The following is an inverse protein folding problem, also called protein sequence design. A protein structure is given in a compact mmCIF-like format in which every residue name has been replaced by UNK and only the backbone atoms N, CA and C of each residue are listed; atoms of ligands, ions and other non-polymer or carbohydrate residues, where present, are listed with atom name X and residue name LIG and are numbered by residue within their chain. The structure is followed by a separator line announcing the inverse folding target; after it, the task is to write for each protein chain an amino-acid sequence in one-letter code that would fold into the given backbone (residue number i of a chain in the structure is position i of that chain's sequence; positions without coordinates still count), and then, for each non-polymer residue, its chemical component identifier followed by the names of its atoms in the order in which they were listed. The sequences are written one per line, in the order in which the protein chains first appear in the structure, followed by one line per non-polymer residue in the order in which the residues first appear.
data_IF_399157985167
#
_entry.id   IF_399157985167
#
_cell.length_a   1.000
_cell.length_b   1.000
_cell.length_c   1.000
_cell.angle_alpha   90.00
_cell.angle_beta   90.00
_cell.angle_gamma   90.00
#
_symmetry.space_group_name_H-M   'P 1'
#
loop_
_entity.id
_entity.type
_entity.pdbx_description
1 polymer ?
#
# COMPACT_ATOMS: atom_id res chain seq x y z
N UNK A 1 28.88 54.94 29.83
CA UNK A 1 28.24 55.63 29.73
C UNK A 1 27.58 55.95 28.33
N UNK A 2 26.72 55.03 27.99
CA UNK A 2 25.17 55.55 28.02
C UNK A 2 25.32 56.90 26.59
N UNK A 3 24.59 56.62 25.72
CA UNK A 3 23.15 55.93 24.93
C UNK A 3 22.78 56.06 24.00
N UNK A 4 22.41 55.41 22.48
CA UNK A 4 21.17 54.57 22.37
C UNK A 4 20.41 55.65 21.47
N UNK A 5 19.28 54.61 20.33
CA UNK A 5 18.12 54.95 19.95
C UNK A 5 18.44 55.61 19.22
N UNK A 6 17.57 55.38 17.32
CA UNK A 6 16.71 54.17 16.82
C UNK A 6 16.56 53.73 15.70
N UNK A 7 16.35 52.39 15.33
CA UNK A 7 14.85 52.37 14.30
C UNK A 7 14.26 52.88 13.36
N UNK A 8 14.12 52.43 11.90
CA UNK A 8 13.20 51.69 12.21
C UNK A 8 12.63 51.21 10.52
N UNK A 9 12.02 49.98 9.77
CA UNK A 9 11.22 48.77 9.86
C UNK A 9 11.25 48.84 8.83
N UNK A 10 10.74 47.67 8.81
CA UNK A 10 10.21 46.27 7.84
C UNK A 10 9.86 44.98 8.16
N UNK A 11 9.26 44.72 9.03
CA UNK A 11 8.46 44.02 9.54
C UNK A 11 7.31 43.08 8.43
N UNK A 12 7.04 41.87 8.81
CA UNK A 12 5.84 41.44 9.03
C UNK A 12 5.94 39.87 8.63
N UNK A 13 5.48 38.46 8.61
CA UNK A 13 5.22 38.07 9.51
C UNK A 13 5.59 36.27 9.81
N UNK A 14 6.76 36.35 10.83
CA UNK A 14 5.65 35.36 11.88
C UNK A 14 5.11 34.33 11.62
N UNK A 15 5.54 32.86 12.05
CA UNK A 15 5.14 31.83 13.14
C UNK A 15 6.38 31.03 13.74
N UNK A 16 7.42 30.89 15.06
CA UNK A 16 7.52 30.25 15.91
C UNK A 16 6.27 30.31 16.92
N UNK A 17 5.80 29.38 17.44
CA UNK A 17 5.44 28.95 18.71
C UNK A 17 5.42 27.27 18.65
N UNK A 18 6.39 26.81 19.84
CA UNK A 18 6.46 25.79 20.29
C UNK A 18 5.63 25.19 21.83
N UNK A 19 5.45 24.10 22.02
CA UNK A 19 5.56 23.15 23.18
C UNK A 19 4.05 23.40 23.76
N UNK A 20 3.54 21.65 24.56
CA UNK A 20 3.22 20.92 25.39
C UNK A 20 1.88 20.74 26.04
N UNK A 21 1.80 19.61 25.56
CA UNK A 21 0.57 19.06 26.70
C UNK A 21 0.84 17.68 26.46
N UNK A 22 1.51 17.19 27.72
CA UNK A 22 2.39 15.32 27.76
C UNK A 22 0.58 14.91 27.88
N UNK A 23 0.36 14.02 27.12
CA UNK A 23 -0.78 12.45 28.04
C UNK A 23 -0.16 11.41 27.35
N UNK A 24 0.42 10.34 27.86
CA UNK A 24 0.53 9.50 27.83
C UNK A 24 -0.69 8.20 26.64
N UNK A 25 -0.49 8.41 25.56
CA UNK A 25 -0.89 8.10 24.51
C UNK A 25 0.55 7.33 23.67
N UNK A 26 -0.25 5.74 23.52
CA UNK A 26 0.33 4.78 22.42
C UNK A 26 0.46 6.13 21.19
N UNK A 27 1.71 5.47 20.24
CA UNK A 27 1.97 6.43 18.71
C UNK A 27 0.63 5.88 18.20
N UNK A 28 -0.42 6.61 18.13
CA UNK A 28 -1.63 6.44 16.78
C UNK A 28 -1.01 5.47 15.67
N UNK A 29 -1.93 5.20 14.88
CA UNK A 29 -1.44 4.82 13.80
C UNK A 29 -1.21 5.96 13.14
N UNK A 30 0.01 6.59 11.98
CA UNK A 30 0.01 7.78 11.25
C UNK A 30 -1.04 8.28 11.02
N UNK A 31 -1.48 9.56 11.07
CA UNK A 31 -2.60 9.87 10.67
C UNK A 31 -3.02 10.00 9.24
N UNK A 32 -4.31 9.63 8.76
CA UNK A 32 -4.58 9.25 7.55
C UNK A 32 -4.24 10.62 6.07
N UNK A 33 -3.81 11.61 6.70
CA UNK A 33 -3.74 12.76 5.89
C UNK A 33 -2.33 12.51 4.90
N UNK A 34 -1.35 11.75 5.94
CA UNK A 34 0.34 11.25 5.34
C UNK A 34 0.58 10.54 3.96
N UNK A 35 -0.65 9.85 3.10
CA UNK A 35 -0.87 9.42 1.97
C UNK A 35 0.08 10.75 1.42
N UNK A 36 0.99 10.65 1.66
CA UNK A 36 2.18 11.71 0.78
C UNK A 36 2.60 10.59 -0.17
N UNK A 37 2.31 10.80 -1.69
CA UNK A 37 2.81 9.61 -2.91
C UNK A 37 3.89 9.71 -2.84
N UNK A 38 4.72 8.29 -2.18
CA UNK A 38 6.10 8.13 -2.22
C UNK A 38 5.99 7.95 -3.96
N UNK A 39 6.39 8.74 -4.44
CA UNK A 39 7.30 9.00 -5.87
C UNK A 39 8.24 7.52 -5.94
N UNK A 40 7.86 6.65 -6.80
CA UNK A 40 8.85 5.47 -6.43
C UNK A 40 9.82 6.05 -7.82
N UNK A 41 10.44 7.42 -7.61
CA UNK A 41 11.28 8.34 -8.33
C UNK A 41 12.94 7.36 -8.57
N UNK A 42 13.32 6.49 -9.30
CA UNK A 42 14.78 5.83 -9.55
C UNK A 42 14.60 4.50 -8.41
N UNK A 43 14.94 3.41 -9.72
CA UNK A 43 15.15 2.35 -8.86
C UNK A 43 16.49 2.57 -7.66
N UNK A 44 17.27 2.81 -6.69
CA UNK A 44 18.81 3.09 -6.34
C UNK A 44 18.76 1.54 -6.68
N UNK A 45 20.19 1.47 -6.82
CA UNK A 45 21.07 0.36 -6.33
C UNK A 45 21.47 0.22 -5.40
N UNK A 46 21.13 -0.94 -4.64
CA UNK A 46 21.24 -1.56 -3.02
C UNK A 46 22.67 -1.35 -2.62
N UNK A 47 23.91 -2.05 -4.19
CA UNK A 47 25.15 -1.66 -3.82
C UNK A 47 25.52 -0.52 -3.46
N UNK A 48 25.13 0.66 -3.85
CA UNK A 48 26.01 2.13 -3.49
C UNK A 48 25.40 2.48 -2.12
N UNK A 49 24.62 1.81 -1.80
CA UNK A 49 23.96 2.17 -0.18
C UNK A 49 25.09 2.22 0.93
N UNK A 50 25.13 2.92 1.79
CA UNK A 50 25.76 2.31 2.92
C UNK A 50 25.38 1.70 3.54
N UNK A 51 26.56 0.47 4.29
CA UNK A 51 26.12 -0.81 4.47
C UNK A 51 24.96 -0.74 5.75
N UNK A 52 24.92 -0.06 6.70
CA UNK A 52 23.51 0.23 7.57
C UNK A 52 22.38 0.75 6.99
N UNK A 53 22.27 1.07 5.75
CA UNK A 53 20.82 1.56 5.49
C UNK A 53 20.52 -0.14 4.60
N UNK A 54 21.53 -0.86 3.78
CA UNK A 54 21.38 -1.99 3.23
C UNK A 54 20.53 -2.99 4.37
N UNK A 55 21.20 -3.18 5.57
CA UNK A 55 21.20 -4.08 6.61
C UNK A 55 19.33 -3.51 7.26
N UNK A 56 19.43 -2.27 7.11
CA UNK A 56 18.24 -1.53 7.61
C UNK A 56 16.75 -2.23 6.87
N UNK A 57 17.31 -2.26 5.21
CA UNK A 57 16.12 -2.31 4.39
C UNK A 57 16.13 -3.96 4.15
N UNK A 58 17.35 -4.64 4.42
CA UNK A 58 17.03 -6.45 4.41
C UNK A 58 16.11 -6.72 5.99
N UNK A 59 16.32 -6.08 6.62
CA UNK A 59 15.21 -6.02 8.03
C UNK A 59 13.74 -5.98 8.03
N UNK A 60 13.97 -5.07 7.28
CA UNK A 60 12.41 -4.13 6.90
C UNK A 60 11.63 -5.05 5.62
N UNK A 61 12.28 -5.79 4.90
CA UNK A 61 11.94 -6.69 4.01
C UNK A 61 11.52 -8.04 4.19
N UNK A 62 12.65 -8.77 4.93
CA UNK A 62 12.07 -9.79 6.00
C UNK A 62 10.91 -9.63 7.31
N UNK A 63 11.09 -8.52 7.82
CA UNK A 63 9.72 -8.17 8.96
C UNK A 63 8.22 -8.41 7.90
N UNK A 64 8.19 -7.51 6.58
CA UNK A 64 7.16 -6.97 5.99
C UNK A 64 6.63 -8.81 5.18
N UNK A 65 7.50 -9.44 5.14
CA UNK A 65 7.00 -11.26 4.72
C UNK A 65 6.82 -11.85 5.54
N UNK A 66 7.03 -11.50 7.24
CA UNK A 66 6.49 -11.92 8.34
C UNK A 66 7.41 -12.82 9.19
N UNK A 67 8.97 -12.64 8.87
CA UNK A 67 10.17 -13.49 9.47
C UNK A 67 10.00 -12.80 10.72
N UNK A 68 10.17 -13.74 11.75
CA UNK A 68 10.06 -12.96 13.36
C UNK A 68 11.01 -13.80 14.37
N UNK A 69 11.41 -14.13 13.73
CA UNK A 69 12.49 -15.19 14.28
C UNK A 69 14.21 -14.89 14.20
N UNK A 70 14.66 -14.24 15.31
CA UNK A 70 15.67 -13.37 15.61
C UNK A 70 16.94 -14.05 15.29
N UNK A 71 17.07 -15.21 15.24
CA UNK A 71 18.22 -15.46 14.39
C UNK A 71 18.38 -15.55 13.21
N UNK A 72 17.21 -15.49 12.27
CA UNK A 72 17.32 -15.06 10.96
C UNK A 72 17.16 -13.74 10.40
N UNK A 73 18.31 -12.44 11.54
CA UNK A 73 17.54 -11.79 11.78
C UNK A 73 18.75 -11.11 12.20
N UNK A 74 19.80 -11.56 12.02
CA UNK A 74 21.47 -11.49 13.10
C UNK A 74 22.06 -10.76 11.53
N UNK A 75 23.03 -10.01 11.92
CA UNK A 75 23.44 -9.52 13.28
C UNK A 75 22.72 -8.35 13.79
N UNK A 76 21.04 -8.26 13.47
CA UNK A 76 20.52 -7.16 13.98
C UNK A 76 19.54 -7.42 15.16
N UNK A 77 19.50 -7.11 16.33
CA UNK A 77 18.96 -6.94 17.33
C UNK A 77 17.73 -5.78 17.49
N UNK A 78 16.83 -6.47 18.01
CA UNK A 78 15.82 -5.29 18.55
C UNK A 78 15.69 -4.74 19.55
N UNK A 79 14.99 -3.49 19.85
CA UNK A 79 14.81 -3.22 21.66
C UNK A 79 13.46 -3.74 22.42
N UNK A 80 13.25 -3.49 23.71
CA UNK A 80 12.45 -4.30 24.58
C UNK A 80 11.14 -4.11 23.37
N UNK A 81 10.17 -5.21 23.43
CA UNK A 81 8.53 -4.47 22.71
C UNK A 81 8.66 -4.08 21.22
N UNK A 82 9.65 -3.71 20.33
CA UNK A 82 9.77 -3.66 19.31
C UNK A 82 9.04 -4.57 18.22
N UNK A 83 9.50 -6.25 18.52
CA UNK A 83 9.09 -7.44 17.75
C UNK A 83 7.47 -7.81 18.18
N UNK A 84 7.24 -7.38 19.27
CA UNK A 84 5.86 -7.38 19.90
C UNK A 84 4.79 -6.84 19.44
N UNK A 85 5.18 -5.33 19.16
CA UNK A 85 4.75 -4.36 18.04
C UNK A 85 4.06 -4.75 16.98
N UNK A 86 4.84 -5.30 15.94
CA UNK A 86 4.78 -5.72 14.55
C UNK A 86 3.82 -7.59 14.67
N UNK A 87 3.66 -7.92 15.63
CA UNK A 87 3.11 -9.36 16.25
C UNK A 87 1.56 -9.46 15.33
N UNK A 88 0.88 -8.24 15.17
CA UNK A 88 -0.19 -8.09 14.61
C UNK A 88 -0.33 -7.97 12.59
N UNK A 89 0.06 -9.29 12.32
CA UNK A 89 0.34 -8.93 11.02
C UNK A 89 -1.34 -8.51 10.24
N UNK A 90 -1.46 -7.76 9.84
CA UNK A 90 -2.68 -7.07 9.53
C UNK A 90 -2.71 -8.22 7.76
N UNK A 91 -1.85 -8.65 7.43
CA UNK A 91 -1.06 -9.66 6.73
C UNK A 91 0.05 -10.55 6.38
N UNK A 92 0.70 -11.59 6.14
CA UNK A 92 2.13 -11.57 5.93
C UNK A 92 2.35 -12.24 4.57
N UNK A 93 2.99 -11.77 3.97
CA UNK A 93 3.62 -11.57 2.66
C UNK A 93 4.91 -12.83 2.28
N UNK A 94 4.38 -14.50 2.96
CA UNK A 94 5.54 -15.69 2.58
C UNK A 94 6.36 -16.07 1.38
N UNK A 95 5.04 -16.22 0.07
CA UNK A 95 4.94 -16.42 -1.07
C UNK A 95 5.70 -15.27 -1.69
N UNK A 96 5.86 -14.16 -1.27
CA UNK A 96 6.80 -12.78 -2.63
C UNK A 96 7.81 -12.42 -2.10
N UNK A 97 8.42 -12.20 -3.19
CA UNK A 97 9.57 -11.63 -3.43
C UNK A 97 10.09 -10.11 -3.53
N UNK A 98 11.18 -9.76 -2.82
CA UNK A 98 10.82 -8.46 -2.77
C UNK A 98 11.54 -8.46 -3.79
N UNK A 99 10.80 -6.83 -5.07
CA UNK A 99 10.74 -6.63 -6.22
C UNK A 99 12.01 -5.56 -6.21
N UNK A 100 11.37 -4.75 -5.52
CA UNK A 100 11.96 -3.20 -5.88
C UNK A 100 11.94 -2.61 -4.44
N UNK A 101 12.84 -1.60 -4.09
CA UNK A 101 12.68 -0.69 -2.73
C UNK A 101 12.99 0.83 -3.57
N UNK A 102 12.24 2.08 -2.37
CA UNK A 102 12.03 3.27 -3.14
C UNK A 102 12.74 3.74 -1.64
N UNK A 103 13.74 4.75 -1.41
CA UNK A 103 14.39 5.61 -0.08
C UNK A 103 12.90 6.69 -0.55
N UNK A 104 12.62 7.26 0.63
CA UNK A 104 12.19 8.72 0.49
C UNK A 104 12.84 9.78 1.26
N UNK A 105 13.28 9.30 2.21
CA UNK A 105 14.55 9.73 3.22
C UNK A 105 15.17 9.56 4.49
N UNK A 106 16.73 10.01 4.21
CA UNK A 106 17.32 9.55 5.76
C UNK A 106 16.78 10.31 6.89
N UNK A 107 17.30 10.56 7.82
CA UNK A 107 16.63 11.40 9.09
C UNK A 107 17.45 11.20 9.97
N UNK A 108 17.43 12.16 10.88
CA UNK A 108 18.21 11.81 11.99
C UNK A 108 17.50 10.84 13.07
N UNK A 109 17.45 9.78 14.07
CA UNK A 109 16.37 9.55 14.92
C UNK A 109 15.68 10.04 15.91
N UNK A 110 14.84 9.51 16.44
CA UNK A 110 13.75 10.60 17.74
C UNK A 110 14.45 10.42 18.61
N UNK A 111 15.37 11.55 19.11
CA UNK A 111 15.76 12.05 20.70
C UNK A 111 16.77 12.13 20.59
N UNK A 112 17.89 12.68 19.67
CA UNK A 112 19.09 12.73 19.77
C UNK A 112 20.07 11.38 19.96
N UNK A 113 19.75 10.27 19.89
CA UNK A 113 20.29 8.60 19.62
C UNK A 113 21.04 8.82 18.65
N UNK A 114 22.50 8.09 18.63
CA UNK A 114 23.35 8.09 17.18
C UNK A 114 22.49 6.88 16.81
N UNK A 115 23.16 7.11 15.33
CA UNK A 115 22.04 5.72 14.14
C UNK A 115 21.22 7.03 13.05
N UNK A 116 20.21 6.05 12.64
CA UNK A 116 19.69 6.64 11.14
C UNK A 116 18.11 6.67 11.63
N UNK A 117 16.85 7.20 10.80
CA UNK A 117 15.75 6.67 10.59
C UNK A 117 15.68 6.82 9.26
N UNK A 118 15.55 5.51 8.80
CA UNK A 118 14.64 5.31 7.34
C UNK A 118 13.30 5.53 7.07
N UNK A 119 13.32 5.88 6.19
CA UNK A 119 11.61 5.89 5.42
C UNK A 119 11.23 5.94 3.90
N UNK A 120 10.88 4.53 3.83
CA UNK A 120 10.76 4.30 2.16
C UNK A 120 9.50 3.17 1.72
N UNK A 121 9.67 2.49 0.95
CA UNK A 121 8.67 1.80 0.15
C UNK A 121 9.36 0.23 0.09
N UNK A 122 8.21 -0.55 -0.35
CA UNK A 122 9.13 -2.33 -0.48
C UNK A 122 8.39 -2.48 -1.49
N UNK A 123 8.44 -3.14 -2.80
CA UNK A 123 7.69 -3.79 -3.45
C UNK A 123 7.42 -5.27 -3.47
N UNK A 124 6.78 -5.61 -3.22
CA UNK A 124 6.62 -7.34 -3.31
C UNK A 124 5.90 -8.03 -4.44
N UNK A 125 6.44 -8.92 -5.28
CA UNK A 125 5.61 -9.32 -6.18
C UNK A 125 6.12 -11.01 -6.19
N UNK A 126 4.63 -12.10 -6.15
CA UNK A 126 4.65 -13.69 -6.66
C UNK A 126 4.43 -13.58 -8.12
N UNK A 127 4.41 -15.14 -8.07
CA UNK A 127 4.64 -15.80 -9.35
C UNK A 127 3.16 -15.53 -10.32
N UNK A 128 1.98 -15.62 -9.60
CA UNK A 128 0.86 -14.97 -9.99
C UNK A 128 0.65 -13.92 -10.31
N UNK A 129 1.15 -12.99 -10.52
CA UNK A 129 1.84 -11.07 -10.94
C UNK A 129 0.94 -10.48 -9.72
N UNK A 130 0.32 -11.13 -8.33
CA UNK A 130 0.04 -10.29 -7.49
C UNK A 130 1.31 -9.23 -6.81
N UNK A 131 1.04 -8.39 -6.50
CA UNK A 131 1.95 -7.47 -5.78
C UNK A 131 1.26 -6.62 -4.27
N UNK A 132 2.64 -6.32 -3.90
CA UNK A 132 1.78 -5.55 -2.35
C UNK A 132 3.03 -4.34 -2.14
N UNK A 133 2.71 -3.56 -2.21
CA UNK A 133 3.62 -1.80 -1.78
C UNK A 133 3.22 -1.91 -0.31
N UNK A 134 4.34 -1.56 0.49
CA UNK A 134 4.42 -1.51 1.83
C UNK A 134 5.06 -0.60 2.17
N UNK A 135 4.74 0.52 2.91
CA UNK A 135 5.48 1.56 3.65
C UNK A 135 5.96 1.21 4.55
N UNK A 136 7.80 1.39 4.88
CA UNK A 136 8.34 1.39 6.12
C UNK A 136 8.83 2.37 6.53
N UNK A 137 8.69 2.41 8.10
CA UNK A 137 10.02 3.13 8.77
C UNK A 137 10.97 2.51 9.96
N UNK A 138 12.05 2.69 9.91
CA UNK A 138 12.58 2.18 10.69
C UNK A 138 13.82 2.92 11.27
N UNK A 139 13.80 2.73 12.79
CA UNK A 139 14.71 3.69 13.38
C UNK A 139 15.78 2.73 14.13
N UNK A 140 16.97 3.27 13.92
CA UNK A 140 18.19 2.04 13.94
C UNK A 140 19.07 2.87 14.97
N UNK A 141 20.21 2.14 15.99
CA UNK A 141 21.79 2.74 16.21
C UNK A 141 22.47 1.73 15.07
N UNK A 142 23.59 1.98 15.12
CA UNK A 142 24.52 1.23 13.98
C UNK A 142 25.95 1.69 15.12
N UNK A 143 26.47 0.28 14.87
CA UNK A 143 28.01 0.02 15.22
C UNK A 143 28.58 -0.21 14.07
N UNK A 144 29.53 -1.24 14.36
CA UNK A 144 30.91 -1.39 13.68
C UNK A 144 30.52 -3.11 13.26
N UNK A 145 30.08 -3.59 14.46
CA UNK A 145 29.46 -5.37 14.72
C UNK A 145 27.90 -5.85 14.34
N UNK A 146 26.97 -4.57 14.28
CA UNK A 146 25.67 -4.53 15.26
C UNK A 146 24.91 -3.32 14.65
N UNK A 147 23.75 -3.99 14.44
CA UNK A 147 22.29 -2.90 14.08
C UNK A 147 21.44 -3.11 15.39
N UNK A 148 21.16 -2.12 16.10
CA UNK A 148 19.97 -2.60 17.35
C UNK A 148 18.81 -1.56 17.06
N UNK A 149 17.81 -2.17 16.15
CA UNK A 149 16.55 -1.49 15.96
C UNK A 149 15.56 -0.85 17.29
N UNK A 150 15.34 -0.08 16.89
CA UNK A 150 14.32 0.81 18.18
C UNK A 150 12.64 1.43 18.13
N UNK A 151 12.73 1.08 16.55
CA UNK A 151 11.22 1.81 16.24
C UNK A 151 11.37 0.83 14.87
N UNK A 152 10.22 0.05 14.68
CA UNK A 152 9.82 -0.09 12.90
C UNK A 152 7.87 -0.10 13.25
N UNK A 153 7.60 -0.01 11.86
CA UNK A 153 6.32 0.20 11.27
C UNK A 153 6.14 -0.09 9.43
N UNK A 154 5.22 -0.82 9.74
CA UNK A 154 5.37 -1.50 8.52
C UNK A 154 3.74 -1.22 8.24
N UNK A 155 3.30 -0.41 6.91
CA UNK A 155 1.93 -0.59 6.57
C UNK A 155 1.47 -0.66 5.12
N UNK A 156 0.30 -0.90 4.77
CA UNK A 156 0.51 -1.20 2.99
C UNK A 156 -0.07 0.04 2.23
N UNK A 157 0.84 0.41 1.18
CA UNK A 157 0.56 1.44 1.01
C UNK A 157 0.05 1.96 -0.65
N UNK A 158 -0.97 2.41 -0.66
CA UNK A 158 -1.87 2.72 -2.10
C UNK A 158 -0.58 2.75 -2.96
N UNK A 159 -1.13 1.62 -4.21
CA UNK A 159 0.02 2.08 -5.52
C UNK A 159 -0.82 3.54 -6.13
N UNK A 160 0.20 3.94 -6.97
CA UNK A 160 0.07 4.95 -7.76
C UNK A 160 -1.16 4.56 -8.96
N UNK A 161 -0.73 3.47 -8.96
CA UNK A 161 -1.45 2.96 -10.45
C UNK A 161 -2.04 1.46 -10.37
N UNK A 162 -2.86 1.31 -9.38
CA UNK A 162 -3.12 -0.12 -9.19
C UNK A 162 -3.77 -0.79 -10.30
N UNK A 163 -3.13 -2.27 -10.09
CA UNK A 163 -3.09 -3.24 -11.65
C UNK A 163 -4.53 -4.14 -11.02
N UNK A 164 -5.66 -3.73 -12.07
CA UNK A 164 -6.55 -4.37 -11.94
C UNK A 164 -6.90 -5.43 -13.19
N UNK A 165 -7.29 -6.98 -13.04
CA UNK A 165 -7.64 -7.74 -14.37
C UNK A 165 -8.85 -8.16 -14.26
N UNK A 166 -9.77 -7.44 -15.29
CA UNK A 166 -11.11 -7.59 -15.84
C UNK A 166 -11.30 -8.82 -16.34
N UNK A 167 -12.55 -9.73 -15.88
CA UNK A 167 -13.30 -11.13 -16.54
C UNK A 167 -14.73 -10.75 -16.39
N UNK A 168 -15.17 -11.28 -18.00
CA UNK A 168 -16.52 -11.15 -18.42
C UNK A 168 -17.05 -12.62 -18.32
N UNK A 169 -17.79 -13.11 -17.55
CA UNK A 169 -18.32 -14.41 -17.08
C UNK A 169 -20.13 -14.02 -17.28
N UNK A 170 -20.31 -14.90 -18.26
CA UNK A 170 -21.84 -15.01 -18.63
C UNK A 170 -22.97 -15.46 -17.26
N UNK A 171 -23.91 -15.06 -16.61
CA UNK A 171 -24.89 -15.46 -16.04
C UNK A 171 -25.53 -16.91 -15.89
N UNK A 172 -25.30 -17.45 -17.05
CA UNK A 172 -25.63 -18.46 -18.03
C UNK A 172 -24.67 -19.81 -17.04
N UNK A 173 -23.60 -19.30 -16.64
CA UNK A 173 -22.44 -20.36 -15.96
C UNK A 173 -21.97 -20.06 -14.85
N UNK A 174 -22.00 -18.93 -14.36
CA UNK A 174 -21.96 -18.69 -12.86
C UNK A 174 -23.16 -18.02 -12.22
N UNK A 175 -23.30 -18.21 -10.92
CA UNK A 175 -24.37 -17.27 -9.75
C UNK A 175 -23.34 -17.05 -8.98
N UNK A 176 -24.08 -16.01 -8.42
CA UNK A 176 -23.48 -15.02 -6.96
C UNK A 176 -23.15 -16.10 -6.12
N UNK A 177 -23.94 -17.18 -5.61
CA UNK A 177 -24.14 -18.28 -4.70
C UNK A 177 -22.56 -18.93 -5.15
N UNK A 178 -22.18 -18.88 -5.94
CA UNK A 178 -20.56 -19.87 -6.49
C UNK A 178 -19.52 -19.24 -5.95
N UNK A 179 -20.09 -18.02 -6.56
CA UNK A 179 -18.44 -17.01 -6.08
C UNK A 179 -18.36 -16.80 -4.43
N UNK A 180 -19.81 -16.55 -3.45
CA UNK A 180 -19.33 -16.23 -2.08
C UNK A 180 -18.88 -17.57 -1.68
N UNK A 181 -19.24 -19.37 -2.24
CA UNK A 181 -18.04 -20.13 -1.87
C UNK A 181 -16.61 -19.85 -1.95
N UNK A 182 -15.90 -18.97 -3.01
CA UNK A 182 -14.57 -19.72 -2.78
C UNK A 182 -13.91 -18.47 -1.79
N UNK A 183 -12.81 -19.64 -1.46
CA UNK A 183 -11.87 -19.31 0.16
C UNK A 183 -11.05 -18.11 -0.38
N UNK A 184 -10.45 -18.46 -1.41
CA UNK A 184 -8.94 -17.91 -1.84
C UNK A 184 -9.26 -17.10 -3.29
N UNK A 185 -8.43 -16.01 -3.00
CA UNK A 185 -7.71 -15.12 -4.43
C UNK A 185 -7.43 -16.23 -5.47
N UNK A 186 -6.61 -17.13 -5.13
CA UNK A 186 -6.12 -18.10 -6.51
C UNK A 186 -7.69 -19.30 -7.34
N UNK A 187 -8.14 -19.73 -5.98
CA UNK A 187 -9.19 -20.45 -6.51
C UNK A 187 -10.49 -19.01 -7.07
N UNK A 188 -10.63 -18.46 -6.67
CA UNK A 188 -11.74 -17.16 -7.33
C UNK A 188 -10.89 -17.08 -8.47
N UNK A 189 -9.55 -16.69 -8.92
CA UNK A 189 -8.88 -16.41 -10.11
C UNK A 189 -9.05 -17.39 -11.30
N UNK A 190 -9.08 -18.98 -10.46
CA UNK A 190 -9.07 -19.80 -11.47
C UNK A 190 -10.18 -20.34 -12.02
N UNK A 191 -11.74 -19.93 -11.03
CA UNK A 191 -12.45 -20.70 -11.43
C UNK A 191 -13.37 -19.20 -12.53
N UNK A 192 -12.74 -17.70 -12.57
CA UNK A 192 -13.27 -17.12 -13.50
C UNK A 192 -12.57 -16.38 -14.61
N UNK A 193 -11.33 -17.27 -14.59
CA UNK A 193 -10.60 -17.67 -15.64
C UNK A 193 -11.35 -19.22 -16.97
N UNK A 194 -11.62 -19.98 -16.35
CA UNK A 194 -12.36 -20.43 -16.55
C UNK A 194 -14.05 -20.31 -17.30
N UNK A 195 -14.43 -19.26 -16.35
CA UNK A 195 -15.93 -19.30 -16.76
C UNK A 195 -16.21 -18.37 -18.12
N UNK A 196 -15.05 -17.19 -17.85
CA UNK A 196 -14.96 -16.14 -18.99
C UNK A 196 -15.11 -16.33 -20.18
N UNK A 197 -15.90 -15.07 -20.34
CA UNK A 197 -16.48 -15.20 -22.46
C UNK A 197 -15.46 -13.85 -23.02
N UNK A 198 -15.26 -14.26 -24.06
CA UNK A 198 -14.36 -12.78 -24.68
C UNK A 198 -15.28 -11.77 -24.71
N UNK A 199 -14.81 -10.58 -24.78
CA UNK A 199 -15.77 -9.28 -24.68
C UNK A 199 -16.73 -9.36 -25.65
N UNK A 200 -16.48 -9.71 -26.83
CA UNK A 200 -17.04 -9.62 -28.34
C UNK A 200 -18.41 -10.49 -28.01
N UNK A 201 -18.54 -11.78 -27.32
CA UNK A 201 -19.21 -12.77 -26.75
C UNK A 201 -20.17 -12.30 -25.64
N UNK A 202 -19.48 -11.65 -24.80
CA UNK A 202 -20.07 -11.19 -22.76
C UNK A 202 -20.64 -10.29 -23.00
N UNK A 203 -21.04 -8.96 -24.30
CA UNK A 203 -21.57 -8.08 -24.94
C UNK A 203 -22.99 -8.30 -25.01
N UNK A 204 -23.15 -9.17 -26.29
CA UNK A 204 -24.29 -9.83 -26.55
C UNK A 204 -25.40 -10.67 -25.39
N UNK A 205 -25.15 -10.65 -23.63
CA UNK A 205 -25.81 -11.48 -22.85
C UNK A 205 -26.04 -10.33 -21.64
N UNK A 206 -26.33 -11.34 -20.70
CA UNK A 206 -26.29 -10.89 -19.67
C UNK A 206 -24.99 -11.10 -18.63
N UNK A 207 -23.77 -10.63 -18.16
CA UNK A 207 -22.83 -10.84 -17.63
C UNK A 207 -22.11 -10.27 -16.10
N UNK A 208 -21.42 -10.99 -15.53
CA UNK A 208 -21.19 -10.49 -14.48
C UNK A 208 -19.62 -10.07 -15.10
N UNK A 209 -19.27 -8.43 -14.46
CA UNK A 209 -18.48 -7.78 -14.44
C UNK A 209 -17.38 -8.24 -13.28
N UNK A 210 -16.75 -8.77 -13.32
CA UNK A 210 -15.69 -9.68 -12.20
C UNK A 210 -14.16 -8.83 -12.26
N UNK A 211 -13.85 -7.65 -11.30
CA UNK A 211 -12.26 -7.41 -11.44
C UNK A 211 -11.79 -7.58 -10.24
N UNK A 212 -10.27 -8.09 -10.46
CA UNK A 212 -9.42 -8.52 -9.69
C UNK A 212 -8.38 -7.51 -9.28
N UNK A 213 -8.09 -7.18 -8.32
CA UNK A 213 -7.06 -6.62 -7.59
C UNK A 213 -6.00 -7.37 -8.28
N UNK A 214 -4.71 -7.02 -8.50
CA UNK A 214 -3.38 -7.67 -8.31
C UNK A 214 -2.64 -6.87 -7.89
N UNK A 215 -2.75 -5.49 -7.49
CA UNK A 215 -2.30 -4.86 -6.52
C UNK A 215 -3.29 -4.17 -5.25
N UNK A 216 -2.16 -4.86 -4.07
CA UNK A 216 -2.65 -5.05 -2.40
C UNK A 216 -3.14 -3.55 -2.23
N UNK A 217 -4.15 -3.53 -1.88
CA UNK A 217 -4.49 -1.66 -1.47
C UNK A 217 -4.87 -1.94 -0.17
N UNK A 218 -5.36 -0.74 0.55
CA UNK A 218 -5.15 -0.43 2.04
C UNK A 218 -6.75 -0.86 2.68
N UNK A 219 -6.71 -1.47 3.82
CA UNK A 219 -7.86 -1.38 4.39
C UNK A 219 -8.96 -0.37 4.15
N UNK A 220 -10.04 -0.49 4.14
CA UNK A 220 -11.20 0.53 4.37
C UNK A 220 -11.36 1.59 2.86
N UNK A 221 -10.30 1.37 2.14
CA UNK A 221 -10.52 2.13 0.86
C UNK A 221 -12.13 1.39 -0.03
N UNK A 222 -12.72 2.44 -1.03
CA UNK A 222 -13.79 2.35 -1.38
C UNK A 222 -13.74 2.02 -3.10
N UNK A 223 -14.32 0.95 -3.37
CA UNK A 223 -14.19 1.59 -5.00
C UNK A 223 -15.80 1.73 -5.78
N UNK A 224 -15.27 2.70 -6.59
CA UNK A 224 -16.13 3.36 -7.56
C UNK A 224 -16.04 2.54 -9.01
N UNK A 225 -17.23 2.31 -10.08
CA UNK A 225 -16.76 2.03 -11.23
C UNK A 225 -18.32 2.24 -12.01
N UNK A 226 -17.47 2.67 -13.16
CA UNK A 226 -18.56 3.19 -14.46
C UNK A 226 -18.61 2.53 -15.43
N UNK A 227 -19.96 1.61 -16.11
CA UNK A 227 -19.47 1.04 -17.15
C UNK A 227 -20.60 2.06 -18.30
N UNK A 228 -19.54 2.72 -19.55
CA UNK A 228 -20.22 3.35 -20.45
C UNK A 228 -20.66 4.56 -19.58
N UNK A 229 -19.95 5.26 -19.06
CA UNK A 229 -20.81 6.43 -18.19
C UNK A 229 -21.52 6.33 -16.73
N UNK A 230 -22.48 4.88 -16.67
CA UNK A 230 -23.18 4.65 -16.07
C UNK A 230 -22.75 4.49 -14.84
N UNK A 231 -23.01 4.63 -13.39
CA UNK A 231 -22.65 3.87 -12.24
C UNK A 231 -22.88 2.44 -12.18
N UNK A 232 -22.57 1.76 -11.28
CA UNK A 232 -21.78 -0.06 -11.59
C UNK A 232 -22.26 -0.05 -9.51
N UNK A 233 -23.36 -0.91 -9.39
CA UNK A 233 -23.17 -1.32 -7.86
C UNK A 233 -22.32 -2.70 -8.16
N UNK A 234 -21.49 -2.79 -7.25
CA UNK A 234 -20.12 -3.69 -7.03
C UNK A 234 -20.49 -4.47 -5.67
N UNK A 235 -20.45 -6.09 -5.39
CA UNK A 235 -19.93 -6.36 -4.17
C UNK A 235 -18.71 -6.73 -4.27
N UNK A 236 -17.87 -6.22 -2.88
CA UNK A 236 -16.83 -6.31 -2.73
C UNK A 236 -16.60 -7.77 -1.93
N UNK A 237 -15.28 -9.07 -2.13
CA UNK A 237 -14.92 -9.60 -1.22
C UNK A 237 -13.66 -9.81 -1.12
N UNK A 238 -13.31 -9.24 0.25
CA UNK A 238 -11.46 -9.03 -0.05
C UNK A 238 -11.10 -10.24 0.38
N UNK A 239 -9.72 -10.65 -0.12
CA UNK A 239 -8.86 -11.38 0.33
C UNK A 239 -7.47 -11.30 0.66
N UNK A 240 -7.94 -10.53 1.98
CA UNK A 240 -6.14 -10.06 2.39
C UNK A 240 -5.41 -8.94 2.19
N UNK A 241 -6.66 -7.83 1.68
CA UNK A 241 -6.38 -6.66 0.92
C UNK A 241 -6.17 -6.93 -0.66
N UNK A 242 -6.23 -8.04 -0.57
CA UNK A 242 -6.63 -8.22 -2.67
C UNK A 242 -7.84 -8.23 -2.65
N UNK A 243 -9.01 -6.98 -2.95
CA UNK A 243 -10.38 -6.84 -3.05
C UNK A 243 -10.83 -7.69 -4.83
N UNK A 244 -12.04 -8.01 -4.78
CA UNK A 244 -12.24 -8.73 -5.64
C UNK A 244 -14.00 -8.29 -5.92
N UNK A 245 -13.68 -7.52 -6.85
CA UNK A 245 -15.30 -6.84 -7.26
C UNK A 245 -16.10 -7.32 -8.39
N UNK A 246 -17.52 -7.72 -7.89
CA UNK A 246 -18.34 -8.38 -8.46
C UNK A 246 -19.99 -7.24 -8.70
N UNK A 247 -20.25 -7.49 -10.17
CA UNK A 247 -21.04 -5.94 -10.47
C UNK A 247 -21.76 -6.95 -11.59
N UNK A 248 -22.88 -6.54 -12.06
CA UNK A 248 -23.97 -6.76 -12.93
C UNK A 248 -23.72 -5.58 -14.33
N UNK A 249 -23.57 -6.76 -15.21
CA UNK A 249 -23.88 -5.34 -16.67
C UNK A 249 -24.70 -6.38 -17.74
N UNK A 250 -25.89 -5.70 -17.96
CA UNK A 250 -26.45 -6.74 -19.26
C UNK A 250 -26.05 -6.53 -20.83
N UNK A 251 -26.57 -6.71 -21.41
CA UNK A 251 -26.54 -6.39 -23.06
C UNK A 251 -26.05 -5.11 -23.52
N UNK A 252 -25.48 -5.09 -24.13
CA UNK A 252 -24.66 -3.69 -24.55
C UNK A 252 -24.56 -3.31 -26.20
N UNK A 253 -24.74 -2.29 -26.75
CA UNK A 253 -24.68 -1.85 -27.56
C UNK A 253 -23.70 -2.32 -28.87
N UNK A 254 -23.38 -2.48 -30.19
CA UNK A 254 -22.30 -2.64 -31.18
C UNK A 254 -21.07 -1.45 -30.46
N UNK A 255 -20.01 -1.86 -30.45
CA UNK A 255 -19.25 -0.50 -30.45
C UNK A 255 -18.52 -0.92 -28.84
N UNK A 256 -17.43 -0.11 -28.81
CA UNK A 256 -16.55 -0.49 -27.51
C UNK A 256 -17.73 -0.07 -26.20
N UNK A 257 -17.08 -0.72 -24.77
CA UNK A 257 -17.28 -0.58 -23.82
C UNK A 257 -16.56 -0.20 -22.93
N UNK A 258 -16.75 0.98 -22.18
CA UNK A 258 -15.32 1.47 -21.26
C UNK A 258 -16.05 1.19 -20.05
N UNK A 259 -14.93 0.41 -19.27
CA UNK A 259 -14.77 0.85 -17.80
C UNK A 259 -13.98 0.96 -16.94
N UNK A 260 -14.58 2.17 -16.12
CA UNK A 260 -13.74 3.09 -15.83
C UNK A 260 -13.36 2.44 -13.47
N UNK A 261 -12.48 2.15 -13.42
CA UNK A 261 -12.65 2.03 -11.55
C UNK A 261 -11.49 3.01 -10.95
N UNK A 262 -12.18 3.16 -9.99
CA UNK A 262 -11.50 4.44 -8.99
C UNK A 262 -11.61 4.01 -7.96
N UNK A 263 -10.25 3.51 -7.24
CA UNK A 263 -10.24 3.10 -5.49
C UNK A 263 -9.48 4.10 -4.79
N UNK A 264 -10.22 4.36 -3.65
CA UNK A 264 -9.99 4.95 -2.93
C UNK A 264 -9.96 5.48 -1.55
N UNK A 265 -9.98 6.45 -0.45
CA UNK A 265 -10.11 6.44 1.20
C UNK A 265 -11.95 7.28 1.28
N UNK A 266 -12.62 6.57 1.99
CA UNK A 266 -13.41 7.22 2.46
C UNK A 266 -13.38 8.28 3.53
N UNK A 267 -13.44 9.50 3.56
CA UNK A 267 -14.20 9.76 2.53
C UNK A 267 -13.01 10.35 1.57
N UNK A 268 -13.46 10.81 0.01
CA UNK A 268 -12.49 10.43 -1.04
C UNK A 268 -11.48 12.19 -0.56
N UNK A 269 -10.21 11.71 -0.36
CA UNK A 269 -8.84 13.01 -0.52
C UNK A 269 -8.66 13.21 -1.92
N UNK A 270 -8.37 14.83 -2.80
CA UNK A 270 -8.19 14.75 -3.67
C UNK A 270 -6.38 14.01 -3.54
N UNK A 271 -6.00 13.08 -4.87
CA UNK A 271 -4.78 12.55 -4.90
C UNK A 271 -4.09 11.40 -4.65
N UNK A 272 -5.70 10.86 -3.31
CA UNK A 272 -5.12 9.94 -2.68
C UNK A 272 -5.99 8.76 -3.50
N UNK A 273 -6.96 8.61 -4.52
CA UNK A 273 -7.33 7.72 -5.10
C UNK A 273 -6.82 7.48 -6.54
N UNK A 274 -6.72 6.43 -6.73
CA UNK A 274 -6.27 6.03 -8.11
C UNK A 274 -7.90 5.54 -9.32
N UNK A 275 -7.17 5.68 -10.71
CA UNK A 275 -8.86 5.41 -11.55
C UNK A 275 -7.66 4.73 -12.02
N UNK A 276 -8.69 4.07 -12.65
CA UNK A 276 -8.07 3.05 -14.26
C UNK A 276 -9.29 2.34 -15.20
N UNK A 277 -8.93 3.21 -16.72
CA UNK A 277 -9.50 2.58 -17.50
C UNK A 277 -9.60 1.46 -18.38
N UNK A 278 -10.72 0.44 -18.71
CA UNK A 278 -10.46 -0.84 -19.75
C UNK A 278 -11.28 -0.60 -21.23
N UNK A 279 -11.02 -0.62 -22.11
CA UNK A 279 -11.30 -0.44 -23.49
C UNK A 279 -11.65 -2.29 -23.91
N UNK A 280 -12.52 -2.62 -23.94
CA UNK A 280 -13.01 -3.84 -24.17
C UNK A 280 -14.69 -4.17 -25.37
#
# INVERSE_FOLDING_TARGET
MNNSISLLFGSLLSACVALAGGALAQPANPPASNYDRVQSGAALDEASLPEDVRVAIRTASLLARGVRDERSLRPVTFERGVMASLAKPTTTLPDFVADRFGLSAILEPAGGKQGRKLVGTLRFVEEAGRAALEGFTIDYGFTADAMTVRRVSLYTVMPENPRWMLYLVPKSRASMADWQKLQTWGEAMDAMRALAAAPEQARKEDCWVVLFALDRLPPGGQSQATLDGRAMTFVSKDFAGWPVLFGEAGPRAAGPSVLRIRYGPRPPAPGASAEREFRF
#
